data_IF_925508241317
#
_entry.id   IF_925508241317
#
_cell.length_a   1.000
_cell.length_b   1.000
_cell.length_c   1.000
_cell.angle_alpha   90.00
_cell.angle_beta   90.00
_cell.angle_gamma   90.00
#
_symmetry.space_group_name_H-M   'P 1'
#
loop_
_entity.id
_entity.type
_entity.pdbx_description
1 polymer ?
#
# COMPACT_ATOMS: atom_id res chain seq x y z
N UNK A 1 19.75 9.40 -1.85
CA UNK A 1 18.10 8.97 -1.58
C UNK A 1 17.88 10.06 -1.58
N UNK A 2 17.85 10.60 -0.28
CA UNK A 2 17.06 11.72 0.51
C UNK A 2 17.06 13.07 -0.69
N UNK A 3 17.85 13.52 -1.26
CA UNK A 3 17.94 15.06 -2.29
C UNK A 3 17.07 14.44 -3.68
N UNK A 4 17.13 13.25 -4.15
CA UNK A 4 16.70 12.81 -5.12
C UNK A 4 14.81 12.69 -4.92
N UNK A 5 14.36 11.90 -3.83
CA UNK A 5 12.83 12.71 -3.13
C UNK A 5 12.47 13.74 -3.21
N UNK A 6 13.05 14.81 -2.44
CA UNK A 6 12.93 16.01 -2.10
C UNK A 6 12.75 16.88 -3.87
N UNK A 7 14.00 16.19 -4.52
CA UNK A 7 13.84 16.87 -6.40
C UNK A 7 12.48 16.81 -6.73
N UNK A 8 11.58 15.13 -6.62
CA UNK A 8 10.50 14.78 -7.14
C UNK A 8 8.95 15.57 -6.21
N UNK A 9 9.71 15.60 -5.05
CA UNK A 9 8.48 15.97 -4.03
C UNK A 9 8.22 17.16 -4.18
N UNK A 10 9.02 18.40 -5.17
CA UNK A 10 9.33 19.68 -5.10
C UNK A 10 8.51 20.13 -6.47
N UNK A 11 8.82 19.34 -7.34
CA UNK A 11 7.68 18.29 -8.69
C UNK A 11 6.27 18.56 -8.61
N UNK A 12 6.18 17.70 -7.40
CA UNK A 12 4.39 16.95 -7.21
C UNK A 12 3.65 17.89 -6.70
N UNK A 13 3.91 18.89 -5.77
CA UNK A 13 3.64 20.01 -5.28
C UNK A 13 2.73 20.85 -5.67
N UNK A 14 2.72 21.34 -6.92
CA UNK A 14 1.65 22.04 -7.11
C UNK A 14 0.37 21.33 -8.01
N UNK A 15 0.81 19.74 -7.71
CA UNK A 15 -0.05 18.80 -8.26
C UNK A 15 -0.74 17.81 -7.48
N UNK A 16 -0.49 18.41 -6.13
CA UNK A 16 -0.77 17.18 -4.91
C UNK A 16 -2.05 17.42 -5.09
N UNK A 17 -3.13 16.35 -4.42
CA UNK A 17 -4.18 16.55 -4.31
C UNK A 17 -4.59 16.22 -2.97
N UNK A 18 -5.04 16.62 -2.00
CA UNK A 18 -5.35 17.07 -0.48
C UNK A 18 -6.47 15.67 -0.69
N UNK A 19 -6.54 14.80 0.72
CA UNK A 19 -7.47 13.90 0.38
C UNK A 19 -7.61 12.89 -0.63
N UNK A 20 -6.66 12.91 -1.08
CA UNK A 20 -6.40 11.92 -2.30
C UNK A 20 -7.20 10.45 -1.96
N UNK A 21 -7.02 10.22 -0.54
CA UNK A 21 -7.80 8.89 -0.56
C UNK A 21 -9.70 8.63 -0.79
N UNK A 22 -10.00 10.16 -0.20
CA UNK A 22 -11.67 10.23 -0.21
C UNK A 22 -11.92 9.50 -1.33
N UNK A 23 -11.23 11.07 -2.77
CA UNK A 23 -11.85 11.10 -3.80
C UNK A 23 -11.41 8.81 -4.52
N UNK A 24 -10.59 8.91 -4.21
CA UNK A 24 -10.58 7.04 -4.42
C UNK A 24 -10.97 6.21 -4.08
N UNK A 25 -11.22 6.13 -2.98
CA UNK A 25 -12.23 5.50 -2.09
C UNK A 25 -13.78 5.64 -2.34
N UNK A 26 -14.08 6.58 -2.60
CA UNK A 26 -15.38 7.20 -2.79
C UNK A 26 -16.04 6.91 -4.09
N UNK A 27 -15.13 6.98 -5.05
CA UNK A 27 -15.15 6.59 -6.54
C UNK A 27 -14.75 4.53 -6.84
N UNK A 28 -14.35 4.20 -5.77
CA UNK A 28 -14.57 2.68 -5.35
C UNK A 28 -15.69 2.35 -5.10
N UNK A 29 -16.73 3.06 -4.20
CA UNK A 29 -17.79 2.92 -3.33
C UNK A 29 -18.82 2.90 -4.74
N UNK A 30 -18.56 4.52 -5.64
CA UNK A 30 -19.58 4.19 -6.55
C UNK A 30 -19.39 3.06 -7.89
N UNK A 31 -18.04 2.97 -8.25
CA UNK A 31 -17.50 1.75 -9.69
C UNK A 31 -18.75 0.26 -8.38
N UNK A 32 -18.50 -0.01 -7.36
CA UNK A 32 -19.55 -0.49 -6.76
C UNK A 32 -21.15 -0.90 -6.90
N UNK A 33 -21.42 0.62 -6.52
CA UNK A 33 -23.16 0.46 -6.63
C UNK A 33 -23.49 0.44 -8.04
N UNK A 34 -22.67 1.21 -9.19
CA UNK A 34 -22.69 0.54 -10.55
C UNK A 34 -22.79 -0.74 -10.56
N UNK A 35 -22.01 -1.53 -10.20
CA UNK A 35 -21.93 -2.98 -10.38
C UNK A 35 -23.16 -3.51 -9.95
N UNK A 36 -23.43 -3.00 -8.78
CA UNK A 36 -24.67 -4.21 -7.62
C UNK A 36 -26.13 -3.56 -8.33
N UNK A 37 -26.12 -2.40 -9.06
CA UNK A 37 -27.79 -1.69 -9.73
C UNK A 37 -27.55 -2.45 -11.39
N UNK A 38 -26.30 -2.72 -12.16
CA UNK A 38 -26.03 -3.32 -12.75
C UNK A 38 -25.58 -4.02 -13.66
N UNK A 39 -25.72 -5.84 -12.58
CA UNK A 39 -24.43 -6.56 -12.67
C UNK A 39 -24.38 -6.90 -14.16
N UNK A 40 -25.31 -6.81 -15.28
CA UNK A 40 -25.12 -7.20 -16.54
C UNK A 40 -23.75 -6.44 -17.53
N UNK A 41 -22.99 -5.29 -16.95
CA UNK A 41 -22.32 -4.78 -17.92
C UNK A 41 -20.91 -5.23 -17.66
N UNK A 42 -20.86 -5.61 -15.92
CA UNK A 42 -19.58 -6.29 -16.03
C UNK A 42 -18.05 -5.07 -16.41
N UNK A 43 -18.75 -3.66 -15.76
CA UNK A 43 -17.94 -2.59 -15.44
C UNK A 43 -16.67 -2.69 -15.10
N UNK A 44 -16.10 -3.44 -14.05
CA UNK A 44 -14.89 -3.41 -13.63
C UNK A 44 -13.94 -4.41 -14.56
N UNK A 45 -14.39 -5.26 -16.04
CA UNK A 45 -13.99 -5.85 -16.86
C UNK A 45 -13.05 -4.87 -17.77
N UNK A 46 -14.21 -3.40 -17.89
CA UNK A 46 -12.89 -2.17 -18.47
C UNK A 46 -12.53 -1.27 -18.00
N UNK A 47 -12.07 -1.46 -16.38
CA UNK A 47 -11.33 -0.66 -15.68
C UNK A 47 -10.23 -1.50 -15.52
N UNK A 48 -10.12 -2.96 -14.91
CA UNK A 48 -8.67 -3.31 -15.08
C UNK A 48 -7.94 -3.13 -16.42
N UNK A 49 -6.50 -2.65 -15.64
CA UNK A 49 -5.03 -2.53 -16.52
C UNK A 49 -5.01 -3.87 -17.19
N UNK A 50 -5.51 -3.61 -18.89
CA UNK A 50 -5.63 -5.28 -19.62
C UNK A 50 -4.65 -4.27 -20.72
N UNK A 51 -3.27 -5.28 -21.08
CA UNK A 51 -2.39 -4.63 -21.69
C UNK A 51 -2.99 -4.46 -23.14
N UNK A 52 -3.84 -6.01 -23.67
CA UNK A 52 -3.69 -6.07 -25.37
C UNK A 52 -4.78 -5.25 -25.06
N UNK A 53 -6.11 -5.09 -24.41
CA UNK A 53 -6.80 -3.87 -24.82
C UNK A 53 -6.32 -2.66 -24.61
N UNK A 54 -5.61 -2.17 -24.24
CA UNK A 54 -4.49 -1.06 -23.87
C UNK A 54 -3.76 -0.27 -24.99
N UNK A 55 -3.18 -1.64 -25.48
CA UNK A 55 -2.61 -1.39 -27.50
C UNK A 55 -4.07 -1.58 -28.02
N UNK A 56 -5.07 -1.65 -27.95
CA UNK A 56 -6.13 -1.28 -29.00
C UNK A 56 -7.09 -0.40 -29.05
N UNK A 57 -6.16 0.74 -27.79
CA UNK A 57 -6.48 2.22 -27.76
C UNK A 57 -7.32 2.23 -26.52
N UNK A 58 -7.83 1.47 -25.56
CA UNK A 58 -8.58 1.82 -24.34
C UNK A 58 -7.42 2.44 -23.14
N UNK A 59 -7.13 3.61 -23.46
CA UNK A 59 -5.89 4.60 -22.82
C UNK A 59 -6.34 4.86 -21.09
N UNK A 60 -7.49 5.02 -20.84
CA UNK A 60 -8.56 4.91 -19.93
C UNK A 60 -7.78 3.77 -18.55
N UNK A 61 -7.23 2.70 -18.93
CA UNK A 61 -7.20 1.24 -18.19
C UNK A 61 -5.74 2.09 -17.63
N UNK A 62 -4.85 2.88 -17.86
CA UNK A 62 -4.14 3.17 -17.08
C UNK A 62 -4.39 4.08 -15.92
N UNK A 63 -5.26 4.12 -15.30
CA UNK A 63 -5.93 4.96 -14.61
C UNK A 63 -7.30 4.43 -13.70
N UNK A 64 -7.94 4.27 -14.38
CA UNK A 64 -9.52 3.30 -13.94
C UNK A 64 -8.87 2.20 -13.05
N UNK A 65 -7.97 1.19 -13.14
CA UNK A 65 -7.67 0.17 -12.29
C UNK A 65 -7.74 0.56 -10.70
N UNK A 66 -7.15 2.07 -10.62
CA UNK A 66 -7.26 2.65 -9.59
C UNK A 66 -8.42 2.34 -8.42
N UNK A 67 -9.75 2.76 -9.49
CA UNK A 67 -11.17 3.00 -8.65
C UNK A 67 -11.34 1.50 -8.65
N UNK A 68 -11.29 0.22 -8.98
CA UNK A 68 -11.67 -0.93 -8.09
C UNK A 68 -11.86 -0.78 -6.95
N UNK A 69 -13.38 -1.44 -6.50
CA UNK A 69 -13.54 -1.87 -5.69
C UNK A 69 -12.72 -3.53 -5.28
N UNK A 70 -12.15 -3.47 -3.87
CA UNK A 70 -12.23 -4.83 -3.64
C UNK A 70 -12.76 -5.89 -3.42
N UNK A 71 -12.97 -6.65 -4.16
CA UNK A 71 -13.66 -8.05 -4.44
C UNK A 71 -13.90 -8.63 -2.87
N UNK A 72 -14.87 -8.28 -2.54
CA UNK A 72 -15.69 -8.26 -0.84
C UNK A 72 -17.26 -8.27 -0.99
N UNK A 73 -17.67 -8.57 -0.20
CA UNK A 73 -19.41 -8.45 0.19
C UNK A 73 -20.03 -7.35 0.53
N UNK A 74 -21.09 -7.05 0.03
CA UNK A 74 -21.52 -5.43 0.18
C UNK A 74 -21.27 -4.89 1.38
N UNK A 75 -21.28 -5.95 2.64
CA UNK A 75 -20.88 -5.26 4.01
C UNK A 75 -19.51 -5.01 3.96
N UNK A 76 -18.72 -6.15 3.31
CA UNK A 76 -17.34 -5.78 3.71
C UNK A 76 -16.32 -5.01 3.24
N UNK A 77 -17.00 -4.11 1.94
CA UNK A 77 -16.65 -3.03 0.88
C UNK A 77 -16.80 -1.82 1.22
N UNK A 78 -17.72 -1.50 2.29
CA UNK A 78 -17.98 -0.11 3.13
C UNK A 78 -16.69 -0.58 4.36
N UNK A 79 -16.35 -1.68 5.06
CA UNK A 79 -15.35 -1.34 5.74
C UNK A 79 -14.11 -1.73 5.19
N UNK A 80 -13.75 -1.83 4.14
CA UNK A 80 -12.42 -2.15 3.82
C UNK A 80 -12.17 -0.45 3.00
N UNK A 81 -13.54 0.17 2.45
CA UNK A 81 -13.26 1.83 1.86
C UNK A 81 -12.90 2.49 2.95
N UNK A 82 -13.69 2.42 4.52
CA UNK A 82 -13.30 2.99 5.09
C UNK A 82 -12.06 2.94 6.12
N UNK A 83 -11.22 2.00 5.99
CA UNK A 83 -10.41 1.50 6.55
C UNK A 83 -9.12 2.23 5.28
N UNK A 84 -9.17 2.13 4.19
CA UNK A 84 -8.48 2.87 3.43
C UNK A 84 -8.40 4.21 3.12
N UNK A 85 -9.41 4.80 3.35
CA UNK A 85 -9.32 6.17 4.16
C UNK A 85 -8.77 6.84 4.89
N UNK A 86 -9.33 5.54 6.45
CA UNK A 86 -8.62 5.95 7.93
C UNK A 86 -6.45 5.85 7.14
N UNK A 87 -6.28 4.91 6.19
CA UNK A 87 -5.20 4.75 5.88
C UNK A 87 -4.30 6.01 5.34
N UNK A 88 -5.17 6.39 4.20
CA UNK A 88 -5.27 7.33 3.15
C UNK A 88 -4.51 8.68 4.25
N UNK A 89 -5.22 9.03 4.90
CA UNK A 89 -5.62 10.94 5.45
C UNK A 89 -4.74 10.06 6.61
N UNK A 90 -4.47 9.10 7.75
CA UNK A 90 -3.41 9.54 8.61
C UNK A 90 -2.05 9.62 7.65
N UNK A 91 -1.71 8.85 6.69
CA UNK A 91 -0.45 8.83 5.84
C UNK A 91 -0.20 10.33 5.57
N UNK A 92 -1.44 10.50 4.65
CA UNK A 92 -1.13 12.00 4.06
C UNK A 92 -0.67 12.95 5.28
N UNK A 93 -1.66 13.27 6.93
CA UNK A 93 -1.47 13.83 7.30
C UNK A 93 -0.14 14.04 8.21
N UNK A 94 0.23 12.70 8.25
CA UNK A 94 1.88 12.72 8.98
C UNK A 94 3.07 12.86 7.61
N UNK A 95 3.06 12.68 6.48
CA UNK A 95 3.60 13.21 5.33
C UNK A 95 3.36 14.57 4.62
N UNK A 96 2.24 15.28 4.40
CA UNK A 96 2.02 16.04 3.94
C UNK A 96 1.00 15.41 2.66
N UNK A 97 0.61 16.31 1.68
CA UNK A 97 -0.18 16.14 0.58
C UNK A 97 0.74 15.25 -0.56
N UNK A 98 2.00 16.59 -0.79
CA UNK A 98 2.66 16.46 -1.58
C UNK A 98 3.68 14.73 -1.70
N UNK A 99 3.66 14.54 -0.16
CA UNK A 99 4.90 13.21 -0.52
C UNK A 99 4.12 11.87 -0.27
N UNK A 100 2.83 12.08 -0.04
CA UNK A 100 1.52 11.18 -0.31
C UNK A 100 1.11 11.46 -1.65
N UNK A 101 0.91 12.11 -2.29
CA UNK A 101 1.06 12.04 -3.50
C UNK A 101 1.74 11.54 -4.25
N UNK A 102 2.81 11.77 -4.60
CA UNK A 102 4.24 11.40 -4.97
C UNK A 102 4.37 9.61 -4.75
N UNK A 103 4.11 9.09 -3.28
CA UNK A 103 4.02 8.04 -2.58
C UNK A 103 3.06 7.51 -3.43
N UNK A 104 1.98 7.53 -3.47
CA UNK A 104 0.20 6.85 -4.86
C UNK A 104 1.39 6.87 -5.93
N UNK A 105 1.34 8.11 -6.46
CA UNK A 105 2.09 7.97 -8.28
C UNK A 105 3.48 7.20 -8.70
N UNK A 106 3.94 6.88 -7.33
CA UNK A 106 5.61 5.92 -7.81
C UNK A 106 4.89 4.63 -8.13
N UNK A 107 3.90 4.59 -7.15
CA UNK A 107 3.04 3.05 -6.66
C UNK A 107 2.23 2.71 -7.96
N UNK A 108 1.66 3.37 -8.51
CA UNK A 108 1.16 3.59 -10.07
C UNK A 108 1.50 3.31 -11.06
N UNK A 109 2.82 4.00 -11.20
CA UNK A 109 3.90 3.70 -12.46
C UNK A 109 4.66 2.20 -12.30
N UNK A 110 5.01 2.13 -10.58
CA UNK A 110 5.23 0.58 -10.67
C UNK A 110 4.05 -0.46 -10.61
N UNK A 111 3.03 -0.47 -10.86
CA UNK A 111 2.22 -1.30 -10.55
C UNK A 111 1.71 -1.42 -12.25
N UNK A 112 1.41 -0.11 -12.84
CA UNK A 112 0.90 0.05 -14.20
C UNK A 112 2.30 -0.76 -15.03
N UNK A 113 3.79 -0.37 -14.83
CA UNK A 113 4.85 -1.06 -15.68
C UNK A 113 4.92 -2.75 -15.36
N UNK A 114 4.17 -3.25 -13.92
CA UNK A 114 4.16 -4.82 -13.80
C UNK A 114 3.40 -5.41 -14.48
N UNK A 115 2.15 -3.93 -14.47
CA UNK A 115 0.82 -5.05 -15.24
C UNK A 115 1.52 -4.53 -17.03
N UNK A 116 2.23 -3.93 -17.27
CA UNK A 116 2.58 -4.08 -19.03
C UNK A 116 3.67 -5.26 -19.16
N UNK A 117 4.47 -5.34 -17.86
CA UNK A 117 5.00 -6.58 -18.20
C UNK A 117 4.31 -8.08 -18.38
N UNK A 118 3.29 -8.27 -17.21
CA UNK A 118 3.06 -9.19 -17.04
C UNK A 118 1.30 -9.82 -17.85
N UNK A 119 0.84 -8.44 -18.30
CA UNK A 119 -0.64 -8.44 -19.29
C UNK A 119 -2.00 -8.13 -18.25
N UNK A 120 -2.02 -7.91 -16.58
CA UNK A 120 -2.91 -7.39 -16.21
C UNK A 120 -2.34 -7.03 -14.91
N UNK A 121 -2.94 -5.46 -14.09
CA UNK A 121 -2.95 -4.61 -13.14
C UNK A 121 -4.43 -4.51 -12.13
N UNK A 122 -3.57 -4.42 -11.15
CA UNK A 122 -4.75 -3.91 -10.22
C UNK A 122 -4.35 -2.86 -9.06
N UNK A 123 -5.25 -2.60 -8.36
CA UNK A 123 -4.96 -1.60 -7.13
C UNK A 123 -4.34 -2.41 -6.28
N UNK A 124 -4.57 -3.54 -6.07
CA UNK A 124 -4.46 -4.65 -4.67
C UNK A 124 -3.22 -4.19 -4.07
N UNK A 125 -1.96 -4.14 -5.06
CA UNK A 125 -0.52 -3.82 -4.52
C UNK A 125 0.05 -2.14 -4.24
N UNK A 126 -0.95 -1.33 -4.75
CA UNK A 126 -0.73 -0.09 -4.45
C UNK A 126 -1.53 -0.06 -3.02
N UNK A 127 -2.70 -0.26 -2.63
CA UNK A 127 -2.79 -0.67 -1.48
C UNK A 127 -2.52 -1.78 -0.30
N UNK A 128 -2.02 -2.76 -0.81
CA UNK A 128 -1.06 -2.96 -0.25
C UNK A 128 0.55 -2.28 0.54
N UNK A 129 0.81 -1.58 -0.32
CA UNK A 129 2.07 -0.90 -0.19
C UNK A 129 1.76 0.43 0.93
N UNK A 130 0.36 0.88 0.69
CA UNK A 130 -0.14 2.01 1.79
C UNK A 130 -0.04 1.33 3.22
N UNK A 131 -0.79 0.09 3.25
CA UNK A 131 -0.49 -0.86 4.18
C UNK A 131 0.31 -0.85 5.08
N UNK A 132 0.96 -1.34 4.29
CA UNK A 132 2.43 -2.09 5.18
C UNK A 132 3.39 0.08 5.71
N UNK A 133 3.33 0.74 4.95
CA UNK A 133 3.79 1.86 4.91
C UNK A 133 3.16 2.61 6.44
N UNK A 134 1.56 2.24 6.55
CA UNK A 134 0.88 2.54 7.38
C UNK A 134 1.23 1.67 9.03
N UNK A 135 1.50 0.53 8.44
CA UNK A 135 1.45 -0.54 9.92
C UNK A 135 3.17 -0.54 10.31
N UNK A 136 3.87 0.54 9.51
CA UNK A 136 5.85 0.90 10.11
C UNK A 136 5.38 1.96 10.78
N UNK A 137 4.54 3.24 10.91
CA UNK A 137 4.33 4.29 10.90
C UNK A 137 3.54 4.51 12.22
N UNK A 138 2.28 3.24 12.22
CA UNK A 138 1.32 3.60 12.94
C UNK A 138 0.75 1.77 14.11
N UNK A 139 2.01 1.54 14.00
CA UNK A 139 1.91 -0.29 14.44
C UNK A 139 0.96 -0.40 15.65
N UNK A 140 0.83 1.05 16.77
CA UNK A 140 -0.16 0.40 17.61
C UNK A 140 -1.61 1.29 17.84
N UNK A 141 -1.59 1.56 16.18
CA UNK A 141 -3.04 2.39 15.77
C UNK A 141 -3.98 1.19 15.96
N UNK A 142 -5.18 1.14 16.56
CA UNK A 142 -6.26 0.78 16.44
C UNK A 142 -7.58 0.84 15.80
N UNK A 143 -7.45 -0.23 15.14
CA UNK A 143 -8.91 -0.37 14.01
C UNK A 143 -10.02 -1.15 14.49
N UNK A 144 -11.11 -0.47 14.74
CA UNK A 144 -12.45 -1.06 14.73
C UNK A 144 -12.79 -2.04 13.82
N UNK A 145 -12.20 -3.52 13.73
CA UNK A 145 -12.66 -4.61 13.26
C UNK A 145 -14.01 -4.99 13.24
N UNK A 146 -14.50 -4.84 12.42
CA UNK A 146 -16.31 -4.99 11.73
C UNK A 146 -17.23 -3.91 12.80
N UNK A 147 -16.35 -2.81 13.01
CA UNK A 147 -16.89 -1.80 14.04
C UNK A 147 -16.75 -2.36 15.44
N UNK A 148 -16.84 -3.35 15.97
CA UNK A 148 -16.98 -4.12 17.28
C UNK A 148 -15.36 -4.41 17.77
N UNK A 149 -14.57 -4.54 17.22
CA UNK A 149 -13.28 -5.35 17.79
C UNK A 149 -12.40 -4.66 17.36
N UNK A 150 -11.71 -3.61 18.53
CA UNK A 150 -10.90 -3.10 18.61
C UNK A 150 -9.22 -3.89 18.39
N UNK A 151 -8.34 -3.99 16.82
CA UNK A 151 -7.74 -4.80 16.68
C UNK A 151 -6.09 -3.64 16.51
N UNK A 152 -4.95 -4.03 17.04
CA UNK A 152 -3.89 -3.40 16.34
C UNK A 152 -3.83 -3.13 15.21
N UNK A 153 -3.14 -2.25 14.14
CA UNK A 153 -2.76 -2.59 12.89
C UNK A 153 -1.49 -3.39 12.99
N UNK A 154 -0.56 -3.54 13.63
CA UNK A 154 0.60 -4.57 13.61
C UNK A 154 0.09 -5.76 13.49
N UNK A 155 -1.05 -6.42 13.89
CA UNK A 155 -1.23 -7.79 14.15
C UNK A 155 -2.00 -7.83 12.78
N UNK A 156 -2.77 -7.06 12.34
CA UNK A 156 -3.30 -7.07 10.79
C UNK A 156 -2.18 -7.08 9.42
N UNK A 157 -1.17 -6.34 10.30
CA UNK A 157 -0.28 -6.18 8.84
C UNK A 157 0.24 -7.47 9.04
N UNK A 158 1.05 -8.01 9.92
CA UNK A 158 1.28 -9.27 9.99
C UNK A 158 0.46 -10.50 9.73
N UNK A 159 -0.72 -10.87 9.82
CA UNK A 159 -2.11 -12.27 8.83
C UNK A 159 -2.07 -11.70 7.78
N UNK A 160 -1.86 -10.22 7.15
CA UNK A 160 -1.79 -9.83 5.83
C UNK A 160 -0.82 -10.29 5.01
N UNK A 161 0.60 -9.79 5.91
CA UNK A 161 2.00 -10.30 5.45
C UNK A 161 1.98 -12.12 4.92
N UNK A 162 1.19 -12.30 5.89
CA UNK A 162 1.43 -14.39 6.21
C UNK A 162 0.81 -14.46 4.86
N UNK A 163 -0.89 -14.26 4.43
CA UNK A 163 -1.77 -14.47 3.41
C UNK A 163 -0.97 -14.07 1.75
N UNK A 164 -0.45 -13.02 2.24
CA UNK A 164 0.62 -12.19 0.96
C UNK A 164 1.66 -13.04 0.53
N UNK A 165 2.27 -13.83 1.60
CA UNK A 165 3.66 -14.91 1.50
C UNK A 165 2.86 -15.85 1.23
N UNK A 166 2.01 -16.77 1.96
CA UNK A 166 0.94 -18.00 1.27
C UNK A 166 0.77 -17.68 -0.35
N UNK A 167 -0.01 -16.75 -0.80
CA UNK A 167 -0.47 -16.16 -1.74
C UNK A 167 0.88 -15.79 -2.97
N UNK A 168 1.60 -15.53 -2.80
CA UNK A 168 3.17 -15.39 -3.92
C UNK A 168 3.52 -17.04 -3.70
N UNK A 169 3.75 -18.13 -3.11
CA UNK A 169 4.06 -19.33 -2.81
C UNK A 169 2.96 -19.77 -3.63
N UNK A 170 1.78 -19.73 -3.82
CA UNK A 170 0.88 -20.52 -4.71
C UNK A 170 1.17 -19.92 -6.38
N UNK A 171 1.45 -18.33 -6.11
CA UNK A 171 1.28 -17.85 -7.50
C UNK A 171 2.62 -18.19 -8.55
N UNK A 172 3.95 -18.99 -7.33
CA UNK A 172 4.86 -18.87 -7.97
C UNK A 172 4.60 -20.89 -8.54
N UNK A 173 4.08 -21.48 -7.95
CA UNK A 173 3.41 -22.35 -8.09
C UNK A 173 2.72 -22.77 -9.31
N UNK A 174 1.77 -22.01 -9.38
CA UNK A 174 0.59 -21.79 -10.44
C UNK A 174 1.18 -20.79 -11.56
N UNK A 175 2.86 -20.69 -11.63
CA UNK A 175 3.15 -20.14 -12.73
C UNK A 175 2.67 -18.60 -13.20
N UNK A 176 2.19 -18.13 -12.18
CA UNK A 176 0.96 -16.84 -12.27
C UNK A 176 1.95 -15.48 -11.84
N UNK A 177 3.01 -15.03 -13.07
CA UNK A 177 3.18 -14.31 -12.79
C UNK A 177 3.67 -12.69 -12.85
N UNK A 178 2.31 -12.55 -13.11
CA UNK A 178 1.50 -11.32 -13.18
C UNK A 178 1.50 -11.14 -11.44
N UNK A 179 1.21 -11.84 -10.59
CA UNK A 179 1.02 -11.78 -9.42
C UNK A 179 2.28 -11.45 -8.31
N UNK A 180 3.12 -12.25 -9.10
CA UNK A 180 4.89 -12.35 -8.25
C UNK A 180 5.11 -10.88 -8.41
N UNK A 181 5.22 -10.38 -9.98
CA UNK A 181 5.84 -9.50 -10.16
C UNK A 181 5.09 -7.98 -9.43
N UNK A 182 3.62 -8.13 -9.67
CA UNK A 182 3.46 -7.06 -8.53
C UNK A 182 3.30 -7.05 -7.06
N UNK A 183 3.66 -8.06 -6.58
CA UNK A 183 4.07 -7.69 -4.96
C UNK A 183 5.52 -7.37 -5.41
N UNK A 184 6.42 -7.64 -6.45
CA UNK A 184 7.93 -7.12 -5.80
C UNK A 184 7.46 -5.73 -5.95
N UNK A 185 6.62 -5.09 -7.19
CA UNK A 185 6.36 -3.44 -7.24
C UNK A 185 6.09 -3.39 -5.95
N UNK A 186 5.01 -3.72 -5.53
CA UNK A 186 4.66 -3.01 -4.13
C UNK A 186 5.96 -3.04 -2.98
N UNK A 187 6.45 -3.61 -2.96
CA UNK A 187 7.77 -3.86 -2.00
C UNK A 187 8.60 -2.98 -2.50
N UNK A 188 9.15 -3.11 -3.57
CA UNK A 188 10.43 -1.77 -4.07
C UNK A 188 9.38 -0.46 -3.89
N UNK A 189 8.06 0.01 -4.15
CA UNK A 189 7.86 0.79 -3.86
C UNK A 189 7.99 1.80 -2.33
N UNK A 190 7.26 0.41 -1.33
CA UNK A 190 7.46 0.36 -0.03
C UNK A 190 9.18 0.74 0.22
N UNK A 191 9.75 0.15 -0.01
CA UNK A 191 11.48 0.06 0.67
C UNK A 191 12.24 1.08 -0.21
N UNK A 192 11.51 2.04 -1.50
CA UNK A 192 12.28 3.32 -1.59
C UNK A 192 11.62 4.29 -0.93
N UNK A 193 10.74 4.15 -0.41
CA UNK A 193 10.05 5.47 0.99
C UNK A 193 10.78 5.34 2.18
N UNK A 194 10.53 3.83 2.56
CA UNK A 194 10.95 3.62 4.20
C UNK A 194 12.21 3.24 4.17
N UNK A 195 13.10 2.33 3.21
CA UNK A 195 14.32 1.85 3.17
C UNK A 195 15.09 2.51 4.05
N UNK A 196 15.50 3.77 4.04
CA UNK A 196 16.17 4.55 4.52
C UNK A 196 16.04 4.82 5.85
N UNK A 197 14.71 4.73 6.22
CA UNK A 197 14.85 5.02 7.73
C UNK A 197 14.26 3.48 8.68
N UNK A 198 14.11 2.57 7.77
CA UNK A 198 14.07 1.12 8.31
C UNK A 198 15.46 0.49 8.53
N UNK A 199 16.30 0.75 7.56
CA UNK A 199 17.78 0.26 7.63
C UNK A 199 18.29 1.07 9.27
N UNK A 200 18.16 2.61 8.94
CA UNK A 200 18.16 3.39 10.12
C UNK A 200 18.06 2.83 11.84
N UNK A 201 16.69 2.71 11.67
CA UNK A 201 15.74 1.97 12.97
C UNK A 201 16.41 0.42 13.16
N UNK A 202 16.67 -0.40 12.37
CA UNK A 202 17.33 -1.66 12.88
C UNK A 202 19.14 -1.50 13.20
N UNK A 203 19.62 -0.62 12.65
CA UNK A 203 21.16 -0.53 13.47
C UNK A 203 20.97 0.59 14.27
N UNK A 204 19.88 1.39 14.54
CA UNK A 204 19.99 2.09 16.13
C UNK A 204 19.60 1.26 16.76
N UNK A 205 18.58 -0.23 16.94
CA UNK A 205 18.10 -0.69 17.35
C UNK A 205 19.44 -1.55 18.17
N UNK A 206 20.11 -2.29 17.14
CA UNK A 206 21.61 -3.35 17.73
C UNK A 206 22.39 -2.40 18.02
N UNK A 207 22.28 -1.15 17.67
CA UNK A 207 23.64 -0.05 18.67
C UNK A 207 22.94 0.09 20.11
N UNK A 208 21.82 0.51 20.68
CA UNK A 208 21.06 0.59 21.73
C UNK A 208 21.18 -0.91 22.72
N UNK A 209 21.04 -1.72 21.80
CA UNK A 209 20.80 -3.18 22.50
C UNK A 209 22.71 -3.72 22.84
N UNK A 210 23.69 -3.13 22.19
CA UNK A 210 25.03 -3.11 22.49
C UNK A 210 25.65 -2.24 23.63
N UNK A 211 25.02 -0.73 23.49
CA UNK A 211 25.54 0.13 24.80
C UNK A 211 24.77 -0.57 26.05
N UNK A 212 23.66 -0.97 26.24
CA UNK A 212 23.21 -1.11 26.77
C UNK A 212 23.18 -2.39 27.59
N UNK A 213 23.65 -3.62 26.95
CA UNK A 213 24.67 -4.87 27.59
C UNK A 213 26.30 -3.88 27.92
N UNK A 214 27.22 -2.87 27.49
CA UNK A 214 28.10 -2.39 28.07
C UNK A 214 28.16 -2.03 29.01
N UNK A 215 26.86 -1.21 29.29
CA UNK A 215 26.69 -0.36 30.77
C UNK A 215 26.21 -1.12 31.87
N UNK A 216 25.09 -2.17 31.20
CA UNK A 216 25.22 -3.84 32.68
C UNK A 216 26.46 -4.10 33.18
N UNK A 217 27.32 -4.34 31.81
CA UNK A 217 28.51 -4.82 32.50
C UNK A 217 29.31 -3.90 33.39
N UNK A 218 29.23 -2.76 33.06
CA UNK A 218 30.13 -1.73 34.11
C UNK A 218 29.45 -1.67 35.50
N UNK A 219 28.46 -1.08 35.38
CA UNK A 219 27.74 -1.46 36.34
C UNK A 219 27.52 -2.86 37.57
N UNK A 220 28.01 -3.72 36.59
CA UNK A 220 27.96 -5.02 37.77
C UNK A 220 29.29 -5.34 38.07
N UNK A 221 30.55 -4.34 37.52
CA UNK A 221 31.87 -4.68 38.16
C UNK A 221 32.23 -3.51 38.74
N UNK A 222 31.70 -2.13 39.15
CA UNK A 222 31.72 -1.40 40.18
C UNK A 222 31.10 -1.70 41.32
N UNK A 223 30.40 -2.98 41.92
CA UNK A 223 29.92 -2.82 42.95
C UNK A 223 31.18 -3.55 44.13
N UNK A 224 31.54 -2.78 44.61
CA UNK A 224 32.83 -3.37 45.70
C UNK A 224 32.19 -2.52 46.99
#
# INVERSE_FOLDING_TARGET
>A
MKNFLYKLEKLVRPIAIPNLMLYISGTMLLVFALDFVLPGIGLQNYLYLDRDALFQGQVWRLITYLFLPPNSGPIFIIFALYFYYIIGVNLERQWGAAKFTLYYLIGMLGTTIAGLITGMGSNTYLNLSLFFAFAVIFPNYEVLLFFVLPVKIKYLALLDAAFFVFSLVWAVIGLRWYEVAAIIASLLNFFLFFGGDFFRRIKEERGYSATRRNFRKQTKNNRW
#
